data_IF_584046098128
#
_entry.id   IF_584046098128
#
_cell.length_a   1.000
_cell.length_b   1.000
_cell.length_c   1.000
_cell.angle_alpha   90.00
_cell.angle_beta   90.00
_cell.angle_gamma   90.00
#
_symmetry.space_group_name_H-M   'P 1'
#
loop_
_entity.id
_entity.type
_entity.pdbx_description
1 polymer ?
#
# COMPACT_ATOMS: atom_id res chain seq x y z
N UNK A 1 -59.97 -24.27 0.07
CA UNK A 1 -58.70 -24.24 0.87
C UNK A 1 -58.31 -25.46 0.73
N UNK A 2 -57.14 -25.01 -0.18
CA UNK A 2 -55.67 -26.47 -0.02
C UNK A 2 -54.86 -25.19 -0.99
N UNK A 3 -54.36 -23.98 -0.22
CA UNK A 3 -53.21 -23.33 -1.21
C UNK A 3 -52.23 -23.38 -0.20
N UNK A 4 -51.94 -24.80 0.27
CA UNK A 4 -50.81 -24.85 1.08
C UNK A 4 -49.24 -26.42 0.64
N UNK A 5 -50.07 -26.62 -0.79
CA UNK A 5 -48.74 -28.17 -1.64
C UNK A 5 -48.28 -27.46 -3.03
N UNK A 6 -48.76 -25.87 -2.71
CA UNK A 6 -47.37 -25.49 -3.51
C UNK A 6 -46.04 -24.48 -2.92
N UNK A 7 -45.99 -25.26 -2.06
CA UNK A 7 -44.73 -24.64 -1.24
C UNK A 7 -43.44 -25.56 -0.69
N UNK A 8 -43.98 -26.90 -1.70
CA UNK A 8 -43.14 -27.93 -1.30
C UNK A 8 -42.43 -28.31 -2.78
N UNK A 9 -42.33 -27.32 -4.01
CA UNK A 9 -41.62 -27.33 -5.62
C UNK A 9 -41.10 -26.05 -5.87
N UNK A 10 -40.53 -25.10 -4.73
CA UNK A 10 -39.91 -24.13 -5.43
C UNK A 10 -38.90 -23.55 -4.02
N UNK A 11 -38.72 -24.09 -3.62
CA UNK A 11 -37.44 -23.99 -2.11
C UNK A 11 -36.60 -24.79 -2.59
N UNK A 12 -36.37 -26.02 -3.74
CA UNK A 12 -35.34 -26.50 -4.07
C UNK A 12 -34.53 -25.90 -4.87
N UNK A 13 -34.37 -24.61 -5.26
CA UNK A 13 -33.59 -23.94 -6.30
C UNK A 13 -33.19 -22.51 -5.30
N UNK A 14 -32.31 -22.36 -5.24
CA UNK A 14 -30.93 -21.29 -4.56
C UNK A 14 -30.98 -21.35 -3.29
N UNK A 15 -29.91 -20.81 -2.53
CA UNK A 15 -28.76 -20.15 -3.25
C UNK A 15 -27.45 -21.28 -2.11
N UNK A 16 -27.31 -22.54 -2.73
CA UNK A 16 -26.21 -22.97 -2.25
C UNK A 16 -24.88 -22.55 -3.14
N UNK A 17 -23.68 -21.64 -2.69
CA UNK A 17 -22.80 -20.61 -3.12
C UNK A 17 -22.29 -19.32 -2.92
N UNK A 18 -22.81 -19.11 -2.00
CA UNK A 18 -21.96 -17.75 -0.95
C UNK A 18 -20.74 -17.92 -1.03
N UNK A 19 -20.06 -17.24 -1.41
CA UNK A 19 -18.62 -17.07 -1.30
C UNK A 19 -17.37 -18.02 -1.73
N UNK A 20 -17.40 -17.84 -2.90
CA UNK A 20 -15.79 -18.25 -3.37
C UNK A 20 -15.17 -16.61 -2.67
N UNK A 21 -14.66 -17.06 -1.45
CA UNK A 21 -13.56 -15.96 -1.48
C UNK A 21 -12.58 -16.50 -2.35
N UNK A 22 -13.19 -15.34 -3.40
CA UNK A 22 -11.95 -14.77 -4.23
C UNK A 22 -11.07 -14.01 -3.01
N UNK A 23 -10.45 -14.64 -2.35
CA UNK A 23 -8.75 -14.31 -1.42
C UNK A 23 -8.46 -12.93 -2.28
N UNK A 24 -8.55 -11.52 -1.97
CA UNK A 24 -8.00 -10.31 -3.43
C UNK A 24 -6.66 -10.71 -3.97
N UNK A 25 -6.54 -11.40 -5.42
CA UNK A 25 -5.62 -11.97 -5.64
C UNK A 25 -4.81 -10.56 -6.25
N UNK A 26 -3.60 -10.97 -5.05
CA UNK A 26 -2.49 -9.31 -5.09
C UNK A 26 -2.12 -9.72 -6.79
N UNK A 27 -2.21 -8.70 -7.10
CA UNK A 27 -2.07 -9.28 -8.65
C UNK A 27 -0.17 -9.18 -8.92
N UNK A 28 -0.52 -10.44 -9.83
CA UNK A 28 0.73 -10.96 -10.08
C UNK A 28 1.06 -11.20 -11.66
N UNK A 29 2.25 -10.41 -12.40
CA UNK A 29 2.24 -10.71 -13.60
C UNK A 29 3.43 -11.50 -13.55
N UNK A 30 3.62 -12.07 -14.95
CA UNK A 30 4.47 -13.22 -15.91
C UNK A 30 6.24 -12.47 -15.48
N UNK A 31 6.98 -12.97 -14.62
CA UNK A 31 8.16 -12.56 -15.01
C UNK A 31 9.22 -13.99 -15.31
N UNK A 32 9.50 -14.24 -15.64
CA UNK A 32 10.34 -15.71 -16.28
C UNK A 32 9.22 -16.97 -16.12
N UNK A 33 9.78 -18.19 -15.28
CA UNK A 33 8.90 -19.63 -15.31
C UNK A 33 8.47 -19.31 -13.91
N UNK A 34 7.84 -17.97 -13.51
CA UNK A 34 7.75 -18.30 -12.01
C UNK A 34 6.17 -16.98 -12.16
N UNK A 35 4.96 -17.20 -11.53
CA UNK A 35 4.53 -16.35 -10.62
C UNK A 35 4.75 -15.67 -9.61
N UNK A 36 5.34 -14.67 -9.53
CA UNK A 36 5.72 -13.87 -8.27
C UNK A 36 4.63 -12.94 -7.88
N UNK A 37 4.47 -13.12 -6.62
CA UNK A 37 3.35 -12.25 -6.28
C UNK A 37 3.89 -10.75 -5.69
N UNK A 38 3.14 -9.68 -6.21
CA UNK A 38 3.80 -8.67 -5.24
C UNK A 38 3.71 -8.53 -3.89
N UNK A 39 3.91 -8.58 -3.44
CA UNK A 39 4.15 -7.77 -2.05
C UNK A 39 4.01 -6.81 -1.83
N UNK A 40 3.14 -6.11 -0.81
CA UNK A 40 3.53 -4.78 -0.50
C UNK A 40 4.51 -4.69 0.70
N UNK A 41 5.59 -3.80 0.20
CA UNK A 41 6.53 -3.56 1.36
C UNK A 41 6.00 -2.83 2.40
N UNK A 42 5.25 -3.16 3.62
CA UNK A 42 5.21 -2.92 4.48
C UNK A 42 5.56 -1.80 5.58
N UNK A 43 7.31 -1.65 5.12
CA UNK A 43 7.99 -1.37 6.22
C UNK A 43 8.89 -0.02 5.24
N UNK A 44 8.27 0.24 4.10
CA UNK A 44 9.22 0.84 3.00
C UNK A 44 7.92 1.62 2.66
N UNK A 45 8.29 3.04 2.34
CA UNK A 45 7.63 4.07 1.59
C UNK A 45 8.22 4.49 0.38
N UNK A 46 8.12 4.55 -0.90
CA UNK A 46 9.01 5.17 -1.80
C UNK A 46 8.25 6.67 -2.04
N UNK A 47 9.51 7.86 -2.21
CA UNK A 47 9.12 9.15 -1.88
C UNK A 47 10.65 9.66 -3.08
N UNK A 48 9.75 10.52 -4.05
CA UNK A 48 10.38 11.10 -4.74
C UNK A 48 10.20 12.94 -4.15
N UNK A 49 11.19 13.69 -4.71
CA UNK A 49 10.86 14.78 -3.99
C UNK A 49 11.02 15.66 -5.13
N UNK A 50 10.55 17.16 -5.50
CA UNK A 50 10.58 17.82 -6.61
C UNK A 50 11.69 18.51 -7.22
N UNK A 51 12.10 18.60 -7.73
CA UNK A 51 13.30 19.26 -8.69
C UNK A 51 13.75 20.64 -8.01
N UNK A 52 14.89 20.71 -7.92
CA UNK A 52 15.31 21.88 -7.49
C UNK A 52 15.86 22.30 -5.97
N UNK A 53 15.94 21.41 -4.95
CA UNK A 53 15.81 21.59 -3.51
C UNK A 53 17.32 21.38 -3.70
N UNK A 54 18.01 22.76 -2.67
CA UNK A 54 19.29 23.07 -2.86
C UNK A 54 20.02 21.81 -1.62
N UNK A 55 19.03 21.44 -0.89
CA UNK A 55 19.43 20.50 0.65
C UNK A 55 18.05 19.32 0.18
N UNK A 56 17.86 18.43 -0.37
CA UNK A 56 17.28 17.25 -0.56
C UNK A 56 17.02 15.83 0.75
N UNK A 57 18.14 16.12 1.37
CA UNK A 57 18.02 15.20 2.83
C UNK A 57 17.32 15.99 3.33
N UNK A 58 18.25 17.26 3.87
CA UNK A 58 17.65 18.15 4.87
C UNK A 58 16.47 18.40 5.17
N UNK A 59 15.93 18.72 3.84
CA UNK A 59 14.41 19.41 3.58
C UNK A 59 13.52 17.66 3.70
N UNK A 60 13.91 16.72 3.57
CA UNK A 60 13.11 15.61 3.85
C UNK A 60 12.86 15.11 5.14
N UNK A 61 14.21 15.52 5.70
CA UNK A 61 14.25 14.97 7.23
C UNK A 61 13.23 16.43 7.93
N UNK A 62 13.29 17.25 7.71
CA UNK A 62 12.30 18.14 8.48
C UNK A 62 11.14 18.26 8.26
N UNK A 63 10.25 17.88 6.90
CA UNK A 63 8.78 17.21 6.91
C UNK A 63 9.03 15.71 7.73
N UNK A 64 9.52 14.82 7.60
CA UNK A 64 9.01 13.74 8.35
C UNK A 64 9.61 13.52 9.98
N UNK A 65 10.07 14.77 10.04
CA UNK A 65 10.57 14.88 11.90
C UNK A 65 9.15 14.36 12.53
N UNK A 66 7.84 15.00 11.75
CA UNK A 66 6.93 15.58 12.79
C UNK A 66 5.81 14.24 12.00
N UNK A 67 6.00 13.34 11.04
CA UNK A 67 5.25 12.19 10.94
C UNK A 67 5.80 10.88 11.78
N UNK A 68 4.62 10.20 12.73
CA UNK A 68 4.69 9.16 13.41
C UNK A 68 4.61 8.24 12.79
N UNK A 69 5.27 7.45 13.17
CA UNK A 69 5.61 5.83 12.30
C UNK A 69 7.12 5.76 11.45
N UNK A 70 7.25 6.96 10.93
CA UNK A 70 8.60 7.18 10.09
C UNK A 70 9.93 6.91 11.07
N UNK A 71 11.03 6.43 10.39
CA UNK A 71 12.08 6.35 11.04
C UNK A 71 13.05 7.14 10.06
N UNK A 72 13.95 7.55 10.77
CA UNK A 72 15.05 8.29 10.67
C UNK A 72 15.81 7.74 9.07
N UNK A 73 16.06 8.87 8.09
CA UNK A 73 16.44 8.51 6.97
C UNK A 73 17.98 9.17 6.89
N UNK A 74 18.73 8.47 6.31
CA UNK A 74 20.37 8.76 6.14
C UNK A 74 20.53 8.72 4.62
N UNK A 75 21.98 8.90 4.05
CA UNK A 75 22.41 9.06 2.87
C UNK A 75 22.15 7.55 1.71
N UNK A 76 22.01 6.94 2.82
CA UNK A 76 21.61 4.98 2.30
C UNK A 76 20.85 5.05 1.94
N UNK A 77 19.51 5.69 2.21
CA UNK A 77 17.92 5.58 2.02
C UNK A 77 18.01 5.89 0.54
N UNK A 78 18.70 6.79 -0.50
CA UNK A 78 19.35 7.29 -1.59
C UNK A 78 18.37 6.59 -2.34
N UNK A 79 17.87 6.54 -3.94
CA UNK A 79 17.72 5.27 -4.39
C UNK A 79 18.39 5.90 -6.04
N UNK A 80 19.14 4.67 -6.56
CA UNK A 80 20.13 5.25 -7.84
C UNK A 80 18.66 6.03 -9.08
N UNK A 81 17.54 5.96 -8.54
CA UNK A 81 17.01 7.22 -9.53
C UNK A 81 16.82 8.18 -8.87
N UNK A 82 17.07 9.12 -9.49
CA UNK A 82 17.50 10.97 -9.07
C UNK A 82 15.95 11.25 -8.00
N UNK A 83 16.40 11.95 -7.13
CA UNK A 83 15.98 12.35 -6.16
C UNK A 83 14.76 11.37 -5.56
N UNK A 84 14.69 9.70 -5.61
CA UNK A 84 14.16 9.46 -4.96
C UNK A 84 14.92 8.37 -4.33
N UNK A 85 13.65 8.51 -2.75
CA UNK A 85 14.34 8.08 -1.43
C UNK A 85 13.16 7.16 -0.76
N UNK A 86 13.91 5.54 -0.10
CA UNK A 86 13.08 4.66 0.59
C UNK A 86 12.94 5.12 2.29
N UNK A 87 12.44 6.04 2.26
CA UNK A 87 11.92 6.25 3.93
C UNK A 87 11.40 4.73 4.70
N UNK A 88 12.03 4.23 5.30
CA UNK A 88 11.55 3.71 6.02
C UNK A 88 10.38 3.29 7.39
N UNK A 89 10.28 2.63 7.50
CA UNK A 89 8.86 3.01 8.80
C UNK A 89 8.91 1.73 10.16
N UNK A 90 8.19 1.91 10.93
CA UNK A 90 8.48 1.07 12.20
C UNK A 90 8.21 -0.20 12.02
N UNK A 91 8.78 -0.95 12.46
CA UNK A 91 8.22 -2.42 12.15
C UNK A 91 7.07 -3.04 12.61
N UNK A 92 6.07 -3.36 12.33
CA UNK A 92 4.96 -3.82 13.01
C UNK A 92 4.19 -2.49 12.68
N UNK A 93 4.14 -1.31 12.49
CA UNK A 93 3.70 -0.52 11.74
C UNK A 93 2.37 -0.45 11.32
N UNK A 94 1.14 -0.27 12.17
CA UNK A 94 -0.94 -0.25 11.89
C UNK A 94 -0.79 -0.30 10.75
N UNK A 95 -1.68 -0.61 9.42
CA UNK A 95 -2.26 0.04 8.61
C UNK A 95 -2.50 1.48 8.18
N UNK A 96 -3.43 1.70 9.20
CA UNK A 96 -3.92 3.12 9.56
C UNK A 96 -2.91 4.27 9.54
N UNK A 97 -1.80 3.90 10.63
CA UNK A 97 -0.71 4.92 10.60
C UNK A 97 0.23 4.57 9.82
N UNK A 98 0.39 3.76 9.18
CA UNK A 98 1.08 3.58 8.07
C UNK A 98 0.65 4.61 6.65
N UNK A 99 -0.63 4.63 6.14
CA UNK A 99 -1.92 5.43 5.18
C UNK A 99 -2.01 7.12 5.44
N UNK A 100 -1.90 7.14 7.22
CA UNK A 100 -2.08 8.47 7.48
C UNK A 100 -0.55 9.06 7.13
N UNK A 101 0.67 8.31 7.42
CA UNK A 101 2.21 8.65 6.86
C UNK A 101 2.02 9.05 5.68
N UNK A 102 1.69 7.91 4.77
CA UNK A 102 2.10 8.06 3.41
C UNK A 102 0.75 9.68 3.07
N UNK A 103 -0.18 9.81 3.48
CA UNK A 103 -0.92 10.61 2.94
C UNK A 103 -0.25 12.17 3.58
N UNK A 104 0.83 12.16 4.68
CA UNK A 104 1.19 13.29 4.98
C UNK A 104 2.21 13.59 4.19
N UNK A 105 3.20 12.26 3.67
CA UNK A 105 4.34 12.93 2.94
C UNK A 105 3.94 13.27 1.40
N UNK A 106 2.61 12.50 1.26
CA UNK A 106 2.38 12.92 -0.16
C UNK A 106 1.99 14.24 -0.05
N UNK A 107 1.25 14.66 0.95
CA UNK A 107 0.79 16.38 1.07
C UNK A 107 2.12 17.15 1.14
N UNK A 108 3.24 16.47 1.56
CA UNK A 108 4.34 17.39 1.89
C UNK A 108 5.12 18.80 0.84
N UNK A 109 5.33 19.52 0.93
CA UNK A 109 5.77 21.10 -0.34
C UNK A 109 7.02 20.53 -0.96
N UNK A 110 7.58 19.47 -0.57
CA UNK A 110 9.41 19.01 -1.11
C UNK A 110 9.14 17.86 -1.72
N UNK A 111 7.76 17.41 -1.90
CA UNK A 111 7.31 15.79 -2.45
C UNK A 111 6.57 16.07 -3.47
N UNK A 112 7.01 15.53 -4.97
CA UNK A 112 6.67 15.31 -5.43
C UNK A 112 5.24 13.93 -6.16
N UNK A 113 6.20 12.80 -5.50
CA UNK A 113 5.32 11.78 -5.01
C UNK A 113 5.29 10.58 -4.30
N UNK A 114 4.61 10.25 -3.44
CA UNK A 114 4.85 9.23 -1.92
C UNK A 114 3.59 8.40 -2.81
N UNK A 115 4.21 6.82 -2.69
CA UNK A 115 3.66 5.35 -2.81
C UNK A 115 4.23 4.62 -1.66
N UNK A 116 3.29 3.20 -1.90
CA UNK A 116 3.95 2.08 -1.26
C UNK A 116 5.20 1.35 -2.59
N UNK A 117 5.75 0.86 -1.86
CA UNK A 117 6.63 -0.62 -2.49
C UNK A 117 5.96 -1.45 -2.58
N UNK A 118 6.48 -1.90 -3.71
CA UNK A 118 5.66 -3.53 -4.24
C UNK A 118 7.34 -4.58 -4.59
N UNK A 119 7.30 -5.46 -3.44
CA UNK A 119 8.44 -6.52 -3.44
C UNK A 119 8.29 -7.90 -4.02
#
# INVERSE_FOLDING_TARGET
>A
MSRLHLIFLLILFTPVLMEAQESPERWSYPYGEGRVSLIEDNSLLAVKLIAGLEDELGSLQAELRSIRGVMKIDDRNRQEYPRLWYVPLVKGIRPEVRQQALERIAAATVVEFAGPILG
#
